data_IF_979964792701
#
_entry.id   IF_979964792701
#
_cell.length_a   1.000
_cell.length_b   1.000
_cell.length_c   1.000
_cell.angle_alpha   90.00
_cell.angle_beta   90.00
_cell.angle_gamma   90.00
#
_symmetry.space_group_name_H-M   'P 1'
#
loop_
_entity.id
_entity.type
_entity.pdbx_description
1 polymer ?
#
# COMPACT_ATOMS: atom_id res chain seq x y z
N UNK A 1 8.95 0.29 -17.06
CA UNK A 1 8.33 0.91 -15.67
C UNK A 1 6.78 0.40 -15.75
N UNK A 2 6.22 -0.58 -15.03
CA UNK A 2 4.86 -1.38 -15.30
C UNK A 2 4.36 -0.89 -14.10
N UNK A 3 3.14 0.02 -14.06
CA UNK A 3 2.58 0.84 -13.05
C UNK A 3 1.21 0.50 -13.08
N UNK A 4 0.82 0.17 -11.84
CA UNK A 4 -0.70 0.05 -11.29
C UNK A 4 -1.35 0.59 -10.34
N UNK A 5 -2.56 1.40 -10.36
CA UNK A 5 -2.71 2.55 -9.20
C UNK A 5 -4.44 2.00 -8.96
N UNK A 6 -4.75 1.38 -7.33
CA UNK A 6 -6.03 1.72 -7.36
C UNK A 6 -6.63 1.98 -5.74
N UNK A 7 -7.65 2.86 -6.19
CA UNK A 7 -8.09 3.59 -4.99
C UNK A 7 -9.35 2.67 -3.97
N UNK A 8 -8.63 2.78 -2.54
CA UNK A 8 -9.77 2.00 -1.77
C UNK A 8 -10.06 2.66 -1.03
N UNK A 9 -10.73 2.24 -0.28
CA UNK A 9 -11.82 2.66 1.18
C UNK A 9 -11.28 1.48 2.43
N UNK A 10 -10.65 2.21 3.30
CA UNK A 10 -9.92 1.14 4.51
C UNK A 10 -11.27 1.38 5.13
N UNK A 11 -11.05 -0.53 5.34
CA UNK A 11 -12.21 -0.96 6.68
C UNK A 11 -11.72 -0.96 7.74
N UNK A 12 -10.78 -0.30 7.90
CA UNK A 12 -10.10 -0.24 9.64
C UNK A 12 -9.16 0.51 9.63
N UNK A 13 -8.86 1.18 10.51
CA UNK A 13 -7.79 2.05 11.07
C UNK A 13 -6.32 1.31 10.41
N UNK A 14 -5.68 1.86 10.38
CA UNK A 14 -4.26 1.99 10.10
C UNK A 14 -3.18 2.27 11.00
N UNK A 15 -3.32 1.11 12.22
CA UNK A 15 -2.45 1.46 13.60
C UNK A 15 -1.02 1.36 13.38
N UNK A 16 0.10 2.04 14.07
CA UNK A 16 1.33 1.61 14.21
C UNK A 16 1.55 0.01 14.05
N UNK A 17 0.95 -0.83 14.99
CA UNK A 17 1.20 -1.85 15.16
C UNK A 17 0.65 -2.80 13.90
N UNK A 18 -0.25 -2.14 13.09
CA UNK A 18 -0.88 -2.75 11.54
C UNK A 18 0.24 -2.41 10.51
N UNK A 19 0.97 -1.19 10.42
CA UNK A 19 1.97 -0.43 9.87
C UNK A 19 3.08 -1.35 10.12
N UNK A 20 3.68 -1.52 11.27
CA UNK A 20 4.85 -2.98 11.46
C UNK A 20 4.59 -4.34 10.41
N UNK A 21 3.64 -4.82 10.93
CA UNK A 21 3.21 -6.18 10.16
C UNK A 21 3.13 -5.92 8.92
N UNK A 22 2.31 -4.96 8.26
CA UNK A 22 2.36 -5.07 7.07
C UNK A 22 3.72 -4.48 6.40
N UNK A 23 4.51 -3.70 7.12
CA UNK A 23 5.64 -3.35 6.30
C UNK A 23 6.37 -4.62 6.25
N UNK A 24 6.69 -5.43 6.86
CA UNK A 24 7.43 -6.99 7.17
C UNK A 24 6.99 -7.67 6.32
N UNK A 25 5.80 -7.90 5.77
CA UNK A 25 5.73 -8.27 4.59
C UNK A 25 5.32 -7.96 2.89
N UNK A 26 5.58 -6.52 2.90
CA UNK A 26 5.62 -6.16 1.44
C UNK A 26 7.64 -5.92 1.32
N UNK A 27 8.09 -6.10 2.53
CA UNK A 27 9.42 -5.63 2.08
C UNK A 27 9.92 -6.78 1.24
N UNK A 28 8.89 -7.91 1.03
CA UNK A 28 9.51 -9.16 0.33
C UNK A 28 8.96 -8.83 -1.44
N UNK A 29 7.86 -7.43 -1.54
CA UNK A 29 7.40 -7.34 -2.65
C UNK A 29 8.85 -6.65 -3.56
N UNK A 30 9.01 -6.60 -4.41
CA UNK A 30 10.54 -6.32 -5.49
C UNK A 30 9.82 -5.29 -6.24
N UNK A 31 8.22 -4.78 -6.48
CA UNK A 31 7.75 -3.65 -6.59
C UNK A 31 8.20 -2.57 -5.61
N UNK A 32 8.13 -1.13 -6.51
CA UNK A 32 7.83 0.28 -5.30
C UNK A 32 6.41 0.44 -5.17
N UNK A 33 6.56 0.57 -4.04
CA UNK A 33 4.86 1.00 -3.58
C UNK A 33 4.50 2.18 -3.14
N UNK A 34 3.92 2.84 -2.86
CA UNK A 34 3.44 4.00 -2.58
C UNK A 34 1.70 4.68 -2.67
N UNK A 35 1.47 4.88 -1.17
CA UNK A 35 0.32 5.34 -0.98
C UNK A 35 0.08 6.49 -1.07
N UNK A 36 -0.88 6.94 -1.60
CA UNK A 36 -1.16 8.58 -2.10
C UNK A 36 -2.54 9.02 -0.85
N UNK A 37 -2.27 10.18 -0.19
CA UNK A 37 -3.47 9.85 0.87
C UNK A 37 -3.59 11.96 0.75
N UNK A 38 -4.96 12.23 -0.49
CA UNK A 38 -5.04 13.97 -0.21
C UNK A 38 -3.77 13.97 -1.36
N UNK A 39 -3.09 14.86 -1.48
CA UNK A 39 -1.73 15.53 -2.16
C UNK A 39 -0.47 14.85 -1.27
N UNK A 40 -0.40 13.96 -0.56
CA UNK A 40 0.54 13.27 0.08
C UNK A 40 0.95 12.02 -0.64
N UNK A 41 2.32 11.68 -0.83
CA UNK A 41 2.73 10.92 -1.44
C UNK A 41 3.97 9.89 -0.66
N UNK A 42 3.74 8.73 0.13
CA UNK A 42 4.82 7.91 0.81
C UNK A 42 5.05 7.22 0.60
N UNK A 43 6.04 6.21 0.69
CA UNK A 43 6.52 5.04 0.65
C UNK A 43 5.88 4.15 1.36
N UNK A 44 5.13 3.16 0.97
CA UNK A 44 4.47 2.23 1.49
C UNK A 44 5.41 1.52 1.72
N UNK A 45 6.54 1.14 2.19
CA UNK A 45 7.95 0.04 2.94
C UNK A 45 8.60 0.77 3.76
N UNK A 46 7.96 2.13 3.98
CA UNK A 46 8.23 2.61 5.61
C UNK A 46 6.68 2.80 6.62
N UNK A 47 7.45 1.94 7.32
CA UNK A 47 6.88 2.46 8.54
C UNK A 47 6.18 3.82 9.32
N UNK A 48 7.10 4.67 9.61
CA UNK A 48 6.89 6.10 9.65
C UNK A 48 6.03 6.59 8.56
N UNK A 49 6.26 6.42 7.35
CA UNK A 49 5.50 6.96 6.06
C UNK A 49 4.06 6.41 6.66
N UNK A 50 3.84 4.99 6.78
CA UNK A 50 2.60 5.18 6.79
C UNK A 50 1.87 5.53 8.56
N UNK A 51 2.39 5.47 8.87
CA UNK A 51 1.88 6.08 10.33
C UNK A 51 2.01 7.85 9.94
N UNK A 52 2.19 8.11 9.34
CA UNK A 52 2.19 10.02 8.90
C UNK A 52 1.22 10.17 8.27
N UNK A 53 0.34 9.57 7.87
CA UNK A 53 -0.70 9.42 6.95
C UNK A 53 -2.01 9.32 7.22
N UNK A 54 -1.82 8.35 8.58
CA UNK A 54 -2.78 8.43 9.59
C UNK A 54 -4.20 8.01 8.83
N UNK A 55 -4.36 6.87 8.29
CA UNK A 55 -5.07 6.78 7.42
C UNK A 55 -6.22 5.83 8.63
N UNK A 56 -7.72 6.09 8.79
CA UNK A 56 -8.59 5.51 9.23
C UNK A 56 -9.56 4.83 8.57
N UNK A 57 -10.71 3.79 9.23
CA UNK A 57 -11.32 3.32 9.44
C UNK A 57 -12.21 3.96 7.82
N UNK A 58 -13.10 4.34 6.77
CA UNK A 58 -13.65 4.95 6.17
C UNK A 58 -12.65 5.94 4.57
N UNK A 59 -11.20 5.77 5.08
CA UNK A 59 -10.76 7.30 4.56
C UNK A 59 -10.49 6.05 2.97
N UNK A 60 -10.48 7.16 2.26
CA UNK A 60 -10.40 6.66 0.60
C UNK A 60 -8.46 7.09 0.47
N UNK A 61 -8.16 6.44 -0.20
CA UNK A 61 -6.75 6.46 -0.71
C UNK A 61 -5.97 5.72 -1.35
N UNK A 62 -4.95 5.99 -2.59
CA UNK A 62 -4.49 5.06 -3.74
C UNK A 62 -3.33 4.66 -3.15
N UNK A 63 -3.30 3.42 -4.07
CA UNK A 63 -2.46 2.24 -4.07
C UNK A 63 -1.36 2.66 -5.44
N UNK A 64 -0.40 2.91 -5.26
CA UNK A 64 0.54 2.67 -6.85
C UNK A 64 1.78 1.67 -6.40
N UNK A 65 1.67 1.05 -7.54
CA UNK A 65 3.10 0.00 -7.88
C UNK A 65 3.64 0.09 -8.94
N UNK A 66 4.76 0.07 -9.07
CA UNK A 66 5.97 0.40 -9.95
C UNK A 66 6.44 -1.03 -10.25
N UNK A 67 6.56 -1.88 -11.14
CA UNK A 67 6.72 -2.74 -11.01
C UNK A 67 8.10 -2.64 -12.60
N UNK A 68 9.93 -3.52 -12.35
CA UNK A 68 10.40 -3.54 -13.11
C UNK A 68 10.57 -4.69 -14.10
N UNK A 69 9.66 -5.51 -13.74
CA UNK A 69 9.26 -6.97 -14.65
C UNK A 69 8.50 -6.71 -15.56
N UNK A 70 6.97 -6.93 -15.29
CA UNK A 70 6.08 -6.87 -16.11
C UNK A 70 4.94 -6.13 -15.71
N UNK A 71 3.47 -5.82 -16.05
CA UNK A 71 2.34 -5.47 -16.13
C UNK A 71 1.90 -6.95 -14.96
N UNK A 72 2.16 -7.56 -15.42
CA UNK A 72 1.15 -8.87 -14.90
C UNK A 72 1.79 -8.54 -13.26
N UNK A 73 3.05 -8.91 -13.10
CA UNK A 73 4.25 -8.80 -11.69
C UNK A 73 3.50 -7.48 -10.98
N UNK A 74 2.98 -6.49 -11.55
CA UNK A 74 2.51 -5.19 -10.96
C UNK A 74 1.10 -5.77 -10.06
N UNK A 75 0.39 -6.26 -11.56
CA UNK A 75 -1.12 -6.53 -11.25
C UNK A 75 -1.19 -7.40 -9.75
N UNK A 76 -0.15 -8.28 -9.72
CA UNK A 76 -0.31 -9.68 -8.94
C UNK A 76 0.33 -8.90 -7.62
N UNK A 77 0.99 -8.08 -7.40
CA UNK A 77 1.58 -7.48 -6.16
C UNK A 77 0.25 -6.90 -5.79
N UNK A 78 -0.41 -5.70 -6.75
CA UNK A 78 -1.51 -5.08 -5.88
C UNK A 78 -2.60 -5.95 -5.88
N UNK A 79 -3.03 -7.09 -6.38
CA UNK A 79 -4.12 -7.93 -5.37
C UNK A 79 -3.34 -8.44 -3.94
N UNK A 80 -1.54 -8.77 -4.11
CA UNK A 80 -1.93 -9.25 -2.70
C UNK A 80 -1.64 -7.82 -1.65
N UNK A 81 -1.34 -6.94 -2.07
CA UNK A 81 -1.19 -5.51 -1.45
C UNK A 81 -2.89 -5.43 -0.81
N UNK A 82 -3.74 -5.33 -1.74
CA UNK A 82 -5.31 -4.72 -1.29
C UNK A 82 -5.66 -6.15 -0.16
N UNK A 83 -5.22 -7.33 -0.56
CA UNK A 83 -5.93 -8.82 0.02
C UNK A 83 -4.81 -8.21 1.85
N UNK A 84 -3.79 -7.75 1.73
CA UNK A 84 -3.14 -7.10 3.01
C UNK A 84 -3.85 -6.35 4.05
N UNK A 85 -4.19 -5.02 2.98
CA UNK A 85 -4.67 -4.22 3.74
C UNK A 85 -6.60 -4.05 4.05
N UNK A 86 -7.15 -4.90 3.50
CA UNK A 86 -8.53 -5.28 3.27
C UNK A 86 -8.95 -6.73 4.08
N UNK A 87 -8.39 -7.55 3.98
CA UNK A 87 -8.33 -9.02 4.48
C UNK A 87 -8.57 -8.79 5.93
N UNK A 88 -8.76 -9.69 6.36
CA UNK A 88 -9.31 -9.94 8.10
C UNK A 88 -7.75 -10.42 8.63
#
# INVERSE_FOLDING_TARGET
MFMTKRTITANKDITPRFAKNFVAEVTHIKSNLYFIVGDREINAKSILGIISINVMNGNEFDICIDSSVSQECAENDMDKVIEMLMGD
#
